data_IF_334577524179
#
_entry.id   IF_334577524179
#
_cell.length_a   1.000
_cell.length_b   1.000
_cell.length_c   1.000
_cell.angle_alpha   90.00
_cell.angle_beta   90.00
_cell.angle_gamma   90.00
#
_symmetry.space_group_name_H-M   'P 1'
#
loop_
_entity.id
_entity.type
_entity.pdbx_description
1 polymer ?
#
# COMPACT_ATOMS: atom_id res chain seq x y z
N UNK A 1 -0.12 34.17 -7.93
CA UNK A 1 0.75 33.17 -6.71
C UNK A 1 0.87 32.53 -7.67
N UNK A 2 2.78 32.27 -7.58
CA UNK A 2 2.95 30.93 -7.85
C UNK A 2 2.51 29.44 -7.13
N UNK A 3 2.61 28.18 -7.48
CA UNK A 3 1.93 27.18 -6.35
C UNK A 3 3.47 26.74 -6.34
N UNK A 4 3.09 26.20 -5.18
CA UNK A 4 4.12 25.63 -4.62
C UNK A 4 5.03 24.21 -5.14
N UNK A 5 5.78 24.81 -5.50
CA UNK A 5 6.72 23.37 -6.15
C UNK A 5 6.59 21.97 -5.12
N UNK A 6 6.55 22.01 -3.89
CA UNK A 6 6.17 20.79 -3.05
C UNK A 6 4.55 20.01 -3.29
N UNK A 7 3.67 21.04 -4.05
CA UNK A 7 2.32 19.90 -4.36
C UNK A 7 2.56 19.67 -5.97
N UNK A 8 1.85 18.55 -6.20
CA UNK A 8 1.87 17.59 -7.29
C UNK A 8 1.48 18.88 -8.51
N UNK A 9 1.70 18.23 -9.41
CA UNK A 9 1.24 18.79 -10.78
C UNK A 9 0.66 17.95 -12.00
N UNK A 10 -0.01 17.52 -12.74
CA UNK A 10 -0.43 16.68 -13.35
C UNK A 10 0.64 17.09 -14.53
N UNK A 11 1.29 17.78 -15.37
CA UNK A 11 2.45 18.23 -15.63
C UNK A 11 3.65 18.06 -15.58
N UNK A 12 4.09 17.79 -14.53
CA UNK A 12 5.28 17.21 -14.12
C UNK A 12 5.37 15.51 -13.36
N UNK A 13 3.81 15.12 -13.34
CA UNK A 13 3.66 14.21 -12.43
C UNK A 13 4.27 12.84 -13.59
N UNK A 14 4.24 11.46 -12.87
CA UNK A 14 4.34 10.08 -13.05
C UNK A 14 3.89 9.20 -11.95
N UNK A 15 2.70 7.95 -12.63
CA UNK A 15 2.87 7.28 -11.23
C UNK A 15 3.54 6.19 -11.41
N UNK A 16 4.33 5.45 -10.35
CA UNK A 16 5.13 4.36 -10.42
C UNK A 16 4.56 3.51 -9.43
N UNK A 17 4.69 2.39 -10.33
CA UNK A 17 3.14 1.12 -9.43
C UNK A 17 4.56 -0.17 -9.56
N UNK A 18 5.10 -0.43 -7.65
CA UNK A 18 6.18 -1.18 -7.53
C UNK A 18 5.46 -2.46 -7.08
N UNK A 19 5.84 -3.36 -7.91
CA UNK A 19 5.94 -5.10 -7.56
C UNK A 19 4.31 -5.51 -6.94
N UNK A 20 3.21 -4.92 -7.04
CA UNK A 20 2.00 -5.79 -7.00
C UNK A 20 1.95 -6.95 -7.78
N UNK A 21 2.25 -8.01 -6.88
CA UNK A 21 2.23 -8.95 -7.68
C UNK A 21 1.26 -10.15 -6.41
N UNK A 22 0.59 -11.19 -7.21
CA UNK A 22 -0.16 -11.98 -5.94
C UNK A 22 0.69 -12.34 -4.71
N UNK A 23 1.81 -13.08 -4.72
CA UNK A 23 3.29 -13.96 -3.79
C UNK A 23 3.46 -12.96 -3.13
N UNK A 24 3.33 -11.68 -3.18
CA UNK A 24 3.52 -10.32 -2.15
C UNK A 24 2.62 -9.56 -1.27
N UNK A 25 1.23 -9.91 -1.82
CA UNK A 25 0.11 -9.31 -1.75
C UNK A 25 -0.60 -10.39 -0.75
N UNK A 26 -0.77 -11.83 -0.91
CA UNK A 26 -0.79 -13.14 -0.34
C UNK A 26 -0.75 -12.27 1.64
N UNK A 27 0.37 -12.16 1.89
CA UNK A 27 1.06 -11.74 3.40
C UNK A 27 0.23 -10.86 3.98
N UNK A 28 -0.23 -9.59 2.82
CA UNK A 28 -0.64 -8.25 3.92
C UNK A 28 -1.94 -8.23 4.25
N UNK A 29 -2.16 -8.01 5.52
CA UNK A 29 -3.67 -8.03 5.59
C UNK A 29 -4.19 -6.35 5.11
N UNK A 30 -3.67 -5.83 4.22
CA UNK A 30 -4.25 -4.43 4.69
C UNK A 30 -4.22 -4.57 2.75
N UNK A 31 -4.03 -5.89 1.86
CA UNK A 31 -4.09 -6.01 0.52
C UNK A 31 -4.96 -5.20 -0.30
N UNK A 32 -6.21 -5.18 0.20
CA UNK A 32 -7.48 -5.21 -1.00
C UNK A 32 -7.86 -3.45 -1.02
N UNK A 33 -7.44 -2.66 0.83
CA UNK A 33 -7.33 -1.28 0.70
C UNK A 33 -6.16 -1.02 -0.13
N UNK A 34 -5.21 -1.72 -0.14
CA UNK A 34 -3.96 -1.02 -0.90
C UNK A 34 -4.17 -1.07 -2.09
N UNK A 35 -4.34 -2.30 -3.01
CA UNK A 35 -5.19 -2.76 -4.24
C UNK A 35 -5.95 -1.53 -4.70
N UNK A 36 -6.94 -1.35 -4.37
CA UNK A 36 -8.06 -0.04 -4.56
C UNK A 36 -7.40 1.18 -4.36
N UNK A 37 -6.76 1.19 -3.68
CA UNK A 37 -6.15 2.72 -3.43
C UNK A 37 -5.28 3.10 -4.61
N UNK A 38 -4.00 1.81 -5.41
CA UNK A 38 -3.18 1.93 -6.34
C UNK A 38 -4.55 2.36 -7.76
N UNK A 39 -5.39 1.32 -7.69
CA UNK A 39 -6.63 1.16 -9.01
C UNK A 39 -6.94 2.84 -8.80
N UNK A 40 -7.33 3.39 -8.17
CA UNK A 40 -7.98 4.71 -8.10
C UNK A 40 -6.77 5.93 -8.57
N UNK A 41 -5.79 5.68 -8.26
CA UNK A 41 -4.28 6.23 -8.88
C UNK A 41 -4.35 6.47 -10.27
N UNK A 42 -4.41 4.94 -10.63
CA UNK A 42 -4.07 4.69 -11.87
C UNK A 42 -4.97 4.83 -12.91
N UNK A 43 -6.74 4.93 -12.17
CA UNK A 43 -7.35 5.46 -13.04
C UNK A 43 -7.95 6.90 -13.60
N UNK A 44 -7.66 7.41 -11.93
CA UNK A 44 -7.12 9.18 -12.02
C UNK A 44 -6.37 9.60 -12.95
N UNK A 45 -4.67 8.99 -12.90
CA UNK A 45 -3.79 9.20 -13.54
C UNK A 45 -4.28 9.02 -15.05
N UNK A 46 -5.05 7.85 -15.82
CA UNK A 46 -5.36 8.07 -16.90
C UNK A 46 -5.86 9.23 -17.64
N UNK A 47 -7.03 9.18 -16.59
CA UNK A 47 -8.25 10.08 -17.16
C UNK A 47 -7.54 11.69 -17.20
N UNK A 48 -6.56 12.26 -16.40
CA UNK A 48 -5.97 13.51 -16.17
C UNK A 48 -4.85 13.10 -17.21
N UNK A 49 -4.45 12.16 -18.06
CA UNK A 49 -3.19 12.02 -19.17
C UNK A 49 -1.56 12.11 -18.47
N UNK A 50 -1.58 11.38 -17.56
CA UNK A 50 -0.29 11.33 -16.29
C UNK A 50 0.09 10.00 -16.99
N UNK A 51 1.41 10.08 -17.03
CA UNK A 51 1.83 8.65 -17.26
C UNK A 51 1.74 7.91 -16.13
N UNK A 52 2.09 6.35 -16.48
CA UNK A 52 2.11 5.33 -15.52
C UNK A 52 2.98 4.42 -15.94
N UNK A 53 3.99 4.08 -14.55
CA UNK A 53 4.41 2.79 -15.21
C UNK A 53 4.51 1.50 -13.94
N UNK A 54 4.55 0.73 -14.12
CA UNK A 54 4.75 -0.67 -13.59
C UNK A 54 5.88 -1.73 -13.45
N UNK A 55 6.15 -2.01 -12.45
CA UNK A 55 7.05 -2.63 -12.45
C UNK A 55 6.41 -4.58 -12.12
N UNK A 56 7.29 -5.35 -11.95
CA UNK A 56 7.57 -6.96 -11.46
C UNK A 56 8.73 -7.21 -10.84
N UNK A 57 9.11 -8.06 -9.82
CA UNK A 57 9.88 -8.62 -9.63
C UNK A 57 10.29 -9.81 -9.37
N UNK A 58 10.81 -10.50 -11.10
CA UNK A 58 11.60 -11.33 -11.40
C UNK A 58 10.27 -12.81 -11.49
N UNK A 59 8.93 -11.87 -12.30
CA UNK A 59 8.57 -12.24 -12.87
C UNK A 59 8.04 -13.96 -13.33
N UNK A 60 9.07 -14.30 -13.99
CA UNK A 60 8.83 -15.87 -13.98
C UNK A 60 8.68 -16.49 -13.26
N UNK A 61 9.41 -16.25 -11.97
CA UNK A 61 9.54 -16.93 -10.79
C UNK A 61 8.04 -16.54 -9.73
N UNK A 62 7.66 -15.60 -9.67
CA UNK A 62 6.84 -14.61 -9.00
C UNK A 62 5.60 -14.32 -9.32
N UNK A 63 5.36 -14.79 -10.16
CA UNK A 63 4.19 -14.44 -11.06
C UNK A 63 4.27 -12.60 -11.47
N UNK A 64 2.68 -12.67 -12.77
CA UNK A 64 2.57 -11.21 -13.38
C UNK A 64 1.94 -10.46 -12.35
N UNK A 65 2.02 -9.03 -12.32
CA UNK A 65 0.94 -7.87 -12.08
C UNK A 65 -0.36 -8.50 -11.69
N UNK A 66 -0.81 -8.44 -10.28
CA UNK A 66 -2.21 -8.48 -9.96
C UNK A 66 -3.24 -8.10 -11.09
N UNK A 67 -4.35 -8.97 -11.50
CA UNK A 67 -4.93 -8.67 -12.68
C UNK A 67 -5.56 -7.54 -12.27
N UNK A 68 -6.48 -7.21 -10.87
CA UNK A 68 -7.01 -5.91 -10.74
C UNK A 68 -6.22 -4.70 -10.92
N UNK A 69 -4.32 -4.74 -11.18
CA UNK A 69 -4.01 -3.39 -11.26
C UNK A 69 -3.47 -3.52 -12.81
N UNK A 70 -3.37 -4.85 -13.31
CA UNK A 70 -3.14 -5.26 -14.65
C UNK A 70 -4.23 -4.42 -15.54
N UNK A 71 -5.06 -4.57 -15.16
CA UNK A 71 -6.78 -3.98 -15.99
C UNK A 71 -6.28 -2.30 -15.42
N UNK A 72 -6.48 -2.17 -14.30
CA UNK A 72 -6.92 -0.53 -13.58
C UNK A 72 -5.21 0.15 -14.86
N UNK A 73 -4.02 -0.34 -15.44
CA UNK A 73 -3.05 0.70 -15.98
C UNK A 73 -3.57 0.34 -17.65
N UNK A 74 -4.14 -0.54 -18.02
CA UNK A 74 -4.41 -0.54 -20.06
C UNK A 74 -3.06 -1.21 -20.65
N UNK A 75 -2.82 -0.36 -21.40
CA UNK A 75 -1.20 -0.27 -22.11
C UNK A 75 -0.03 0.38 -21.44
N UNK A 76 0.14 0.56 -19.99
CA UNK A 76 0.96 1.22 -19.49
C UNK A 76 2.07 0.20 -19.30
N UNK A 77 3.93 0.70 -19.33
CA UNK A 77 4.85 -0.47 -19.93
C UNK A 77 4.42 -1.34 -18.05
N UNK A 78 5.59 -2.48 -17.98
CA UNK A 78 5.59 -3.43 -17.17
C UNK A 78 6.84 -3.77 -17.47
N UNK A 79 7.79 -3.50 -16.27
CA UNK A 79 9.40 -3.51 -16.47
C UNK A 79 9.49 -4.76 -15.50
N UNK A 80 9.71 -5.79 -15.77
CA UNK A 80 10.32 -6.51 -14.75
C UNK A 80 11.73 -6.60 -14.70
N UNK A 81 11.95 -7.07 -13.33
CA UNK A 81 13.49 -6.58 -13.05
C UNK A 81 13.29 -7.56 -11.77
N UNK A 82 14.70 -7.78 -11.36
CA UNK A 82 15.37 -8.38 -10.41
C UNK A 82 16.19 -7.66 -9.34
N UNK A 83 16.53 -6.27 -9.51
CA UNK A 83 16.90 -5.40 -8.50
C UNK A 83 15.74 -4.84 -7.97
N UNK A 84 16.14 -4.53 -6.09
CA UNK A 84 15.30 -3.73 -5.22
C UNK A 84 14.71 -2.60 -6.18
N UNK A 85 15.57 -1.42 -6.27
CA UNK A 85 15.45 -0.25 -6.48
C UNK A 85 14.83 -0.71 -8.44
N UNK A 86 13.57 0.12 -8.56
CA UNK A 86 13.52 0.26 -9.29
C UNK A 86 14.39 0.94 -10.89
N UNK A 87 15.16 2.26 -10.37
CA UNK A 87 16.23 2.56 -11.22
C UNK A 87 17.37 1.83 -11.55
N UNK A 88 17.07 1.23 -10.62
CA UNK A 88 18.47 -0.12 -10.75
C UNK A 88 18.50 -1.00 -12.25
N UNK A 89 17.28 -1.07 -12.36
CA UNK A 89 16.49 -1.30 -14.01
C UNK A 89 16.92 -0.40 -15.00
N UNK A 90 17.66 -0.67 -16.41
CA UNK A 90 18.23 0.45 -17.14
C UNK A 90 16.67 0.34 -17.84
N UNK A 91 16.01 -0.60 -18.43
CA UNK A 91 14.73 -0.31 -19.17
C UNK A 91 14.05 0.48 -17.79
N UNK A 92 13.72 0.21 -16.60
CA UNK A 92 12.84 1.07 -15.80
C UNK A 92 13.49 2.64 -16.00
N UNK A 93 14.84 2.95 -16.07
CA UNK A 93 15.16 4.12 -16.01
C UNK A 93 15.07 4.96 -17.23
N UNK A 94 15.14 4.31 -18.47
CA UNK A 94 14.75 4.60 -19.60
C UNK A 94 13.49 5.43 -19.98
N UNK A 95 12.38 4.15 -19.97
CA UNK A 95 11.09 4.30 -19.46
C UNK A 95 10.69 5.65 -18.81
N UNK A 96 11.05 5.79 -17.29
CA UNK A 96 10.74 6.92 -16.41
C UNK A 96 11.83 8.51 -17.22
N UNK A 97 12.67 8.34 -17.75
CA UNK A 97 13.20 9.17 -18.43
C UNK A 97 12.21 9.72 -19.84
N UNK A 98 12.20 8.82 -19.91
CA UNK A 98 11.16 9.31 -21.95
C UNK A 98 10.07 10.10 -21.66
N UNK A 99 9.43 9.93 -20.01
CA UNK A 99 8.45 10.76 -19.37
C UNK A 99 8.53 12.20 -19.80
N UNK A 100 9.63 12.45 -19.46
CA UNK A 100 9.77 14.24 -18.90
C UNK A 100 9.45 14.41 -17.63
N UNK A 101 8.66 13.70 -17.24
CA UNK A 101 8.44 14.13 -15.61
C UNK A 101 9.54 14.33 -14.03
N UNK A 102 9.32 14.83 -13.48
CA UNK A 102 10.46 15.45 -12.35
C UNK A 102 9.75 15.15 -11.34
N UNK A 103 8.47 15.02 -11.35
CA UNK A 103 7.59 14.54 -10.25
C UNK A 103 6.92 12.97 -10.10
N UNK A 104 7.24 12.30 -9.09
CA UNK A 104 7.23 10.73 -9.18
C UNK A 104 6.18 10.13 -8.04
N UNK A 105 4.82 10.08 -8.39
CA UNK A 105 4.06 9.71 -7.29
C UNK A 105 4.55 7.88 -7.28
N UNK A 106 5.04 7.57 -6.26
CA UNK A 106 5.49 6.16 -5.93
C UNK A 106 4.42 5.12 -5.01
N UNK A 107 4.21 4.62 -5.18
CA UNK A 107 3.26 3.03 -4.83
C UNK A 107 3.51 1.70 -4.73
N UNK A 108 2.97 1.08 -4.10
CA UNK A 108 3.28 -0.34 -4.74
C UNK A 108 3.72 -1.10 -3.10
N UNK A 109 4.89 -2.18 -3.07
CA UNK A 109 5.11 -3.43 -2.34
C UNK A 109 6.29 -3.44 -2.94
N UNK A 110 7.33 -3.99 -1.40
CA UNK A 110 6.68 -3.68 -0.44
C UNK A 110 7.67 -2.66 0.11
N UNK A 111 6.73 -1.63 0.76
CA UNK A 111 7.11 0.01 1.53
C UNK A 111 8.35 0.10 2.39
N UNK A 112 9.13 -1.33 2.64
CA UNK A 112 10.17 -0.94 3.22
C UNK A 112 11.70 -1.47 2.62
N UNK A 113 11.60 -2.39 1.69
CA UNK A 113 12.53 -3.16 0.31
C UNK A 113 12.47 -2.05 -0.78
N UNK A 114 11.56 -2.61 -1.57
CA UNK A 114 11.34 -1.92 -3.17
C UNK A 114 11.24 -0.55 -3.56
N UNK A 115 9.97 0.13 -2.45
CA UNK A 115 9.47 1.22 -2.67
C UNK A 115 10.96 2.39 -2.05
N UNK A 116 10.95 1.83 -0.64
CA UNK A 116 12.35 2.72 -0.03
C UNK A 116 13.35 3.02 -0.78
N UNK A 117 13.75 1.42 -1.67
CA UNK A 117 15.18 2.05 -2.14
C UNK A 117 14.77 2.55 -3.26
N UNK A 118 13.46 1.99 -3.90
CA UNK A 118 13.34 3.23 -5.41
C UNK A 118 13.10 4.94 -4.85
N UNK A 119 12.56 5.16 -4.25
CA UNK A 119 12.37 6.21 -3.67
C UNK A 119 13.57 7.10 -2.98
N UNK A 120 14.64 6.29 -2.29
CA UNK A 120 16.10 7.46 -2.03
C UNK A 120 16.73 7.30 -3.33
N UNK A 121 16.44 6.17 -4.65
CA UNK A 121 17.34 6.68 -5.62
C UNK A 121 16.94 7.66 -6.70
N UNK A 122 15.94 7.66 -6.65
CA UNK A 122 15.17 9.09 -7.33
C UNK A 122 15.23 10.29 -6.66
N UNK A 123 15.44 10.22 -5.38
CA UNK A 123 15.94 11.58 -4.42
C UNK A 123 17.28 11.84 -5.23
N UNK A 124 18.05 10.62 -5.31
CA UNK A 124 19.34 11.17 -5.66
C UNK A 124 19.54 11.67 -6.91
N UNK A 125 18.63 10.90 -7.60
CA UNK A 125 18.96 11.66 -9.69
C UNK A 125 17.99 12.81 -9.38
N UNK A 126 17.46 13.47 -8.53
CA UNK A 126 17.08 14.84 -8.72
C UNK A 126 14.90 14.78 -9.01
N UNK A 127 14.90 13.61 -8.85
CA UNK A 127 13.22 13.62 -8.62
C UNK A 127 12.48 14.21 -7.25
N UNK A 128 11.41 14.90 -7.67
CA UNK A 128 10.68 14.68 -6.71
C UNK A 128 10.13 13.81 -6.25
N UNK A 129 10.24 13.16 -5.14
CA UNK A 129 9.24 11.78 -4.70
C UNK A 129 8.80 12.14 -3.56
N UNK A 130 6.69 11.47 -4.00
CA UNK A 130 5.51 11.63 -3.04
C UNK A 130 5.46 10.20 -3.07
N UNK A 131 5.04 9.70 -1.38
CA UNK A 131 5.03 8.25 -0.74
C UNK A 131 3.54 8.46 -0.08
N UNK A 132 2.25 7.91 -1.31
CA UNK A 132 0.74 8.04 -0.22
C UNK A 132 0.96 7.02 0.56
N UNK A 133 0.84 7.02 1.93
CA UNK A 133 1.03 6.47 2.61
C UNK A 133 -0.18 4.85 2.91
N UNK A 134 -1.21 5.42 2.45
CA UNK A 134 -2.27 4.14 1.90
C UNK A 134 -2.43 3.54 0.38
N UNK A 135 -1.39 3.86 -0.10
CA UNK A 135 -1.02 2.98 -1.35
C UNK A 135 -0.05 2.29 -1.48
N UNK A 136 0.59 2.14 -0.59
CA UNK A 136 1.65 1.62 -0.21
C UNK A 136 2.01 0.56 0.98
N UNK A 137 2.06 -0.84 1.24
CA UNK A 137 2.05 -1.85 2.30
C UNK A 137 3.46 -2.49 2.19
N UNK A 138 3.77 -3.11 3.75
CA UNK A 138 4.46 -3.96 3.84
C UNK A 138 3.67 -5.24 4.47
N UNK A 139 4.23 -6.74 4.63
CA UNK A 139 3.77 -8.03 5.09
C UNK A 139 3.87 -7.63 6.82
N UNK A 140 4.16 -6.85 6.99
CA UNK A 140 4.48 -6.25 8.66
C UNK A 140 4.15 -4.91 9.11
N UNK A 141 2.84 -4.26 9.46
CA UNK A 141 2.95 -2.96 9.81
C UNK A 141 3.94 -1.77 10.51
N UNK A 142 4.51 -2.61 11.37
CA UNK A 142 5.99 -2.12 11.76
C UNK A 142 7.07 -1.51 10.79
N UNK A 143 7.47 -2.55 9.97
CA UNK A 143 8.32 -2.68 8.41
C UNK A 143 7.78 -1.44 7.68
N UNK A 144 6.04 -1.16 7.24
CA UNK A 144 5.61 -0.33 6.56
C UNK A 144 5.74 0.96 7.76
N UNK A 145 5.61 1.25 8.83
CA UNK A 145 5.59 2.13 9.49
C UNK A 145 6.74 3.05 9.54
N UNK A 146 7.88 2.05 9.78
CA UNK A 146 8.82 2.47 9.82
C UNK A 146 10.20 3.07 8.65
N UNK A 147 9.15 2.35 7.54
CA UNK A 147 9.74 2.70 6.06
C UNK A 147 9.19 4.50 5.96
N UNK A 148 7.78 4.70 6.26
CA UNK A 148 7.33 5.89 6.27
C UNK A 148 7.83 6.93 6.68
N UNK A 149 8.20 6.56 8.20
CA UNK A 149 9.07 7.63 9.01
C UNK A 149 10.54 8.10 8.18
N UNK A 150 11.28 6.56 7.58
CA UNK A 150 12.52 7.19 7.11
C UNK A 150 12.36 7.40 5.75
N UNK A 151 11.12 7.45 5.16
CA UNK A 151 11.48 8.45 3.72
C UNK A 151 11.21 9.50 4.06
N UNK A 152 9.79 10.07 5.51
CA UNK A 152 9.85 11.34 5.36
C UNK A 152 10.87 12.36 5.87
N UNK A 153 11.56 11.75 7.10
CA UNK A 153 13.36 11.91 7.07
C UNK A 153 14.20 12.39 5.93
N UNK A 154 14.48 11.66 4.99
CA UNK A 154 15.02 11.45 3.78
C UNK A 154 14.67 12.36 2.78
N UNK A 155 13.19 13.34 3.04
CA UNK A 155 12.61 14.46 1.99
C UNK A 155 11.76 13.55 0.71
N UNK A 156 11.44 12.56 1.61
CA UNK A 156 10.01 11.92 0.29
C UNK A 156 8.85 12.67 0.70
N UNK A 157 7.71 13.36 0.12
CA UNK A 157 6.85 14.04 0.79
C UNK A 157 5.97 12.30 0.99
N UNK A 158 5.51 11.97 2.33
CA UNK A 158 4.84 11.47 2.57
C UNK A 158 2.83 11.87 2.53
N UNK A 159 1.86 11.38 1.96
CA UNK A 159 0.88 12.02 1.98
C UNK A 159 -0.13 11.09 2.03
N UNK A 160 -1.42 11.12 1.32
CA UNK A 160 -2.96 10.43 1.38
C UNK A 160 -2.74 10.65 -0.44
N UNK A 161 -3.28 9.07 -0.69
CA UNK A 161 -4.39 9.26 -2.22
C UNK A 161 -4.74 9.95 -2.69
N UNK A 162 -6.26 10.48 -1.97
CA UNK A 162 -6.82 11.75 -1.70
C UNK A 162 -6.08 12.88 -1.72
N UNK A 163 -5.14 13.12 -1.15
CA UNK A 163 -4.17 14.39 -1.36
C UNK A 163 -3.47 14.81 -2.55
N UNK A 164 -3.01 13.67 -3.30
CA UNK A 164 -2.62 13.15 -4.66
C UNK A 164 -3.29 13.44 -5.66
N UNK A 165 -4.87 12.91 -5.67
CA UNK A 165 -5.30 13.34 -6.57
C UNK A 165 -6.19 14.65 -6.79
N UNK A 166 -6.35 15.20 -5.61
CA UNK A 166 -6.85 16.68 -5.56
C UNK A 166 -5.62 17.78 -5.86
N UNK A 167 -4.43 16.90 -5.61
CA UNK A 167 -2.70 18.10 -6.04
C UNK A 167 -2.87 17.97 -7.53
N UNK A 168 -3.47 17.12 -8.36
CA UNK A 168 -3.18 17.06 -9.72
C UNK A 168 -4.77 17.66 -9.86
N UNK A 169 -5.96 17.39 -9.43
CA UNK A 169 -6.70 18.15 -10.34
C UNK A 169 -6.92 19.67 -10.09
N UNK A 170 -6.49 19.94 -8.84
CA UNK A 170 -5.70 21.54 -8.24
C UNK A 170 -6.81 22.76 -8.31
N UNK A 171 -7.97 22.46 -9.02
CA UNK A 171 -9.20 23.48 -9.21
C UNK A 171 -10.02 22.38 -9.12
N UNK A 172 -11.46 23.01 -8.49
CA UNK A 172 -12.75 22.08 -8.80
C UNK A 172 -13.29 22.68 -9.98
N UNK A 173 -14.58 22.15 -9.92
CA UNK A 173 -15.42 22.77 -11.31
C UNK A 173 -15.15 22.52 -13.05
N UNK A 174 -13.62 22.26 -13.17
CA UNK A 174 -12.94 21.82 -14.00
C UNK A 174 -13.63 20.52 -15.17
N UNK A 175 -13.20 20.46 -16.61
CA UNK A 175 -14.16 18.88 -16.80
C UNK A 175 -12.78 17.99 -16.27
N UNK A 176 -11.61 18.10 -16.18
CA UNK A 176 -11.00 16.99 -15.40
C UNK A 176 -11.69 16.82 -14.09
N UNK A 177 -11.93 17.65 -13.02
CA UNK A 177 -12.52 17.76 -11.83
C UNK A 177 -13.75 16.84 -12.09
N UNK A 178 -14.88 17.11 -13.04
CA UNK A 178 -16.12 16.40 -13.25
C UNK A 178 -15.91 14.74 -13.46
N UNK A 179 -14.26 14.23 -14.59
CA UNK A 179 -14.09 13.04 -14.93
C UNK A 179 -13.95 12.51 -13.69
N UNK A 180 -12.86 12.88 -12.89
CA UNK A 180 -12.51 12.13 -11.39
C UNK A 180 -13.31 12.09 -10.70
N UNK A 181 -14.02 12.92 -10.25
CA UNK A 181 -14.98 13.16 -8.78
C UNK A 181 -15.75 11.49 -8.98
N UNK A 182 -16.51 11.06 -9.76
CA UNK A 182 -17.15 9.90 -9.54
C UNK A 182 -15.74 8.57 -8.86
N UNK A 183 -14.73 8.85 -9.26
CA UNK A 183 -14.13 7.77 -8.70
C UNK A 183 -13.51 8.10 -7.36
N UNK A 184 -13.63 9.25 -6.79
CA UNK A 184 -13.57 9.49 -5.66
C UNK A 184 -14.55 9.62 -4.71
N UNK A 185 -16.06 9.37 -5.15
CA UNK A 185 -17.29 9.38 -4.80
C UNK A 185 -17.31 8.40 -4.41
N UNK A 186 -17.15 6.92 -5.36
CA UNK A 186 -17.55 5.60 -4.99
C UNK A 186 -16.35 4.86 -3.97
N UNK A 187 -15.12 5.45 -4.35
CA UNK A 187 -14.17 5.03 -2.68
C UNK A 187 -14.92 5.35 -1.62
N UNK A 188 -15.60 6.78 -1.43
CA UNK A 188 -16.05 7.13 -0.06
C UNK A 188 -17.15 5.94 0.32
N UNK A 189 -17.87 6.00 -0.54
CA UNK A 189 -18.95 5.25 -0.50
C UNK A 189 -18.62 3.80 -0.05
N UNK A 190 -17.73 2.83 -0.78
CA UNK A 190 -17.04 1.66 -0.35
C UNK A 190 -16.66 1.53 1.23
N UNK A 191 -15.71 2.79 1.08
CA UNK A 191 -15.72 2.70 2.58
C UNK A 191 -16.78 2.98 3.49
N UNK A 192 -17.87 3.61 3.35
CA UNK A 192 -18.47 3.56 4.59
C UNK A 192 -19.53 2.49 4.50
N UNK A 193 -19.61 1.39 3.58
CA UNK A 193 -20.30 0.47 3.30
C UNK A 193 -19.36 -0.67 4.42
N UNK A 194 -17.90 -0.75 4.26
CA UNK A 194 -17.32 -1.22 4.94
C UNK A 194 -16.76 -1.27 6.54
N UNK A 195 -17.04 0.06 6.99
CA UNK A 195 -17.23 0.43 8.10
C UNK A 195 -18.40 0.03 9.07
N UNK A 196 -19.51 0.22 8.37
CA UNK A 196 -20.82 0.04 8.70
C UNK A 196 -20.87 -1.70 8.96
N UNK A 197 -20.54 -2.21 8.03
CA UNK A 197 -20.37 -4.07 8.08
C UNK A 197 -19.41 -4.29 9.36
N UNK A 198 -18.61 -3.70 9.68
CA UNK A 198 -17.51 -4.35 10.61
C UNK A 198 -17.97 -3.72 12.11
N UNK A 199 -18.86 -2.91 11.99
CA UNK A 199 -19.77 -2.23 13.27
C UNK A 199 -20.64 -2.89 13.58
N UNK A 200 -21.38 -3.76 12.27
CA UNK A 200 -22.82 -4.79 13.24
C UNK A 200 -21.95 -5.75 13.10
N UNK A 201 -20.85 -6.54 12.26
CA UNK A 201 -20.39 -8.06 12.95
C UNK A 201 -19.40 -7.88 14.56
N UNK A 202 -19.42 -6.26 14.78
CA UNK A 202 -18.44 -6.45 16.58
C UNK A 202 -20.19 -6.33 17.45
N UNK A 203 -21.07 -5.70 16.67
CA UNK A 203 -22.39 -5.48 17.67
C UNK A 203 -23.19 -7.27 17.94
N UNK A 204 -22.92 -7.94 16.61
CA UNK A 204 -23.56 -9.13 16.74
C UNK A 204 -22.81 -10.07 17.39
N UNK A 205 -21.42 -10.37 17.77
CA UNK A 205 -20.51 -10.72 18.25
C UNK A 205 -20.66 -10.44 20.12
N UNK A 206 -21.31 -9.40 20.29
CA UNK A 206 -21.38 -8.87 21.44
C UNK A 206 -22.56 -9.52 22.16
N UNK A 207 -23.47 -9.65 21.10
CA UNK A 207 -24.95 -10.07 21.67
C UNK A 207 -24.85 -11.96 21.93
N UNK A 208 -24.11 -12.71 21.31
CA UNK A 208 -23.39 -14.29 21.79
C UNK A 208 -23.22 -14.26 23.16
N UNK A 209 -24.30 -15.18 24.14
CA UNK A 209 -23.86 -15.24 25.19
C UNK A 209 -23.13 -16.34 25.30
N UNK A 210 -21.68 -16.30 26.14
CA UNK A 210 -21.34 -17.51 26.14
C UNK A 210 -21.56 -19.04 26.34
N UNK A 211 -21.75 -20.12 25.72
CA UNK A 211 -21.68 -21.48 25.75
C UNK A 211 -21.57 -21.55 26.99
N UNK A 212 -22.52 -22.46 27.91
CA UNK A 212 -22.39 -22.92 28.71
C UNK A 212 -21.68 -24.15 28.96
N UNK A 213 -20.31 -24.85 28.05
CA UNK A 213 -20.05 -25.78 27.94
C UNK A 213 -18.84 -25.81 28.50
N UNK A 214 -17.87 -24.67 29.62
CA UNK A 214 -17.18 -24.61 30.37
C UNK A 214 -17.09 -24.94 31.56
N UNK A 215 -17.91 -26.06 32.54
CA UNK A 215 -17.75 -25.86 33.62
C UNK A 215 -17.71 -27.86 34.74
N UNK A 216 -17.86 -28.21 33.55
CA UNK A 216 -17.28 -29.84 33.93
C UNK A 216 -15.79 -30.40 34.59
N UNK A 217 -14.72 -29.68 33.95
CA UNK A 217 -13.40 -30.27 34.06
C UNK A 217 -12.81 -29.68 35.60
N UNK A 218 -13.26 -28.63 36.47
CA UNK A 218 -12.95 -28.32 37.51
C UNK A 218 -12.75 -29.13 38.63
N UNK A 219 -13.92 -30.38 38.43
CA UNK A 219 -13.92 -31.04 40.15
C UNK A 219 -12.69 -31.88 40.47
N UNK A 220 -12.06 -32.44 39.59
CA UNK A 220 -11.28 -33.88 40.05
C UNK A 220 -9.19 -33.61 40.22
N UNK A 221 -9.49 -32.64 40.98
CA UNK A 221 -8.16 -32.50 41.23
C UNK A 221 -7.88 -31.93 42.52
N UNK A 222 -8.12 -32.67 43.88
CA UNK A 222 -8.26 -32.14 44.83
C UNK A 222 -7.83 -33.62 45.83
N UNK A 223 -7.46 -34.46 45.56
CA UNK A 223 -6.49 -35.55 46.66
C UNK A 223 -4.94 -35.39 46.23
N UNK A 224 -4.38 -34.96 47.12
CA UNK A 224 -2.85 -35.10 48.03
C UNK A 224 -2.96 -36.56 48.15
N UNK A 225 -1.69 -37.32 47.63
CA UNK A 225 -1.04 -38.41 48.56
C UNK A 225 -0.25 -37.97 49.87
N UNK A 226 0.35 -39.01 50.60
CA UNK A 226 1.02 -38.61 51.60
C UNK A 226 2.23 -38.61 51.87
N UNK A 227 3.11 -37.49 52.80
CA UNK A 227 4.38 -37.85 53.04
C UNK A 227 4.95 -39.32 53.45
N UNK A 228 5.92 -39.86 53.12
CA UNK A 228 6.65 -40.84 53.51
C UNK A 228 8.20 -39.70 53.58
N UNK A 229 8.74 -39.78 54.80
CA UNK A 229 10.18 -39.75 55.64
C UNK A 229 10.87 -41.04 55.50
N UNK A 230 12.27 -40.58 55.41
CA UNK A 230 13.01 -41.40 56.13
C UNK A 230 14.46 -41.28 54.23
N UNK A 231 15.51 -40.79 54.60
CA UNK A 231 16.51 -40.88 55.52
C UNK A 231 18.21 -41.36 55.32
N UNK A 232 18.93 -40.28 55.62
CA UNK A 232 20.44 -40.65 55.77
C UNK A 232 21.67 -41.71 54.68
N UNK A 233 22.33 -40.53 54.64
CA UNK A 233 23.74 -41.56 54.43
C UNK A 233 24.33 -41.99 53.09
N UNK A 234 25.33 -41.32 52.57
CA UNK A 234 27.01 -40.85 52.90
C UNK A 234 27.29 -40.05 51.75
#
# INVERSE_FOLDING_TARGET
MERSEKLLSRENSVLVIVDIQDVFLKPIKVRDFTVENIQLLAQAAQRLQIPVLATTQNAEKLGALAPEVAEAIDDAPVVDKLCFSCLASEPFAQHLQATGRSQVVLVGVEAHICVLQTALDMLKAGYAVHVPYDAVASRLKRDWKYALLRLSHSGVMVSAVESVVYEWLYEAGTDSFREVLPLLKAREQARQEAEESDEEEESEEVETPPTEDANEEAEEATESPPTSETGSEE
#
